data_IF_522473711566
#
_entry.id   IF_522473711566
#
_cell.length_a   1.000
_cell.length_b   1.000
_cell.length_c   1.000
_cell.angle_alpha   90.00
_cell.angle_beta   90.00
_cell.angle_gamma   90.00
#
_symmetry.space_group_name_H-M   'P 1'
#
loop_
_entity.id
_entity.type
_entity.pdbx_description
1 polymer ?
#
# COMPACT_ATOMS: atom_id res chain seq x y z
N UNK A 1 -41.58 -37.99 -69.52
CA UNK A 1 -42.29 -36.44 -69.87
C UNK A 1 -42.20 -36.16 -68.65
N UNK A 2 -41.11 -35.22 -68.05
CA UNK A 2 -41.16 -35.17 -67.24
C UNK A 2 -40.68 -32.95 -66.93
N UNK A 3 -41.84 -32.64 -66.15
CA UNK A 3 -42.43 -31.56 -66.35
C UNK A 3 -41.52 -30.44 -65.10
N UNK A 4 -40.59 -29.46 -66.05
CA UNK A 4 -39.77 -29.13 -64.94
C UNK A 4 -40.39 -27.95 -63.88
N UNK A 5 -40.78 -27.64 -62.95
CA UNK A 5 -41.15 -26.32 -62.14
C UNK A 5 -39.76 -25.02 -62.15
N UNK A 6 -40.53 -23.94 -62.21
CA UNK A 6 -40.06 -22.82 -62.19
C UNK A 6 -39.71 -22.45 -60.55
N UNK A 7 -38.70 -22.33 -60.54
CA UNK A 7 -37.98 -21.84 -58.76
C UNK A 7 -38.03 -19.89 -59.22
N UNK A 8 -39.07 -19.53 -58.11
CA UNK A 8 -39.82 -18.03 -58.19
C UNK A 8 -38.40 -17.42 -57.22
N UNK A 9 -38.03 -16.43 -57.61
CA UNK A 9 -36.89 -15.66 -57.29
C UNK A 9 -37.38 -14.84 -55.58
N UNK A 10 -37.68 -15.41 -55.12
CA UNK A 10 -38.43 -14.50 -53.56
C UNK A 10 -37.47 -14.62 -52.73
N UNK A 11 -36.51 -15.29 -52.34
CA UNK A 11 -35.38 -16.31 -51.58
C UNK A 11 -34.14 -15.48 -51.22
N UNK A 12 -33.47 -14.03 -52.54
CA UNK A 12 -32.49 -13.55 -52.47
C UNK A 12 -33.29 -12.23 -51.72
N UNK A 13 -34.14 -11.58 -51.61
CA UNK A 13 -34.70 -10.66 -51.53
C UNK A 13 -34.43 -10.43 -49.62
N UNK A 14 -34.51 -11.64 -48.98
CA UNK A 14 -34.73 -11.79 -47.54
C UNK A 14 -32.89 -11.79 -47.28
N UNK A 15 -31.87 -12.38 -47.80
CA UNK A 15 -30.87 -12.06 -47.30
C UNK A 15 -30.28 -11.04 -47.46
N UNK A 16 -30.13 -9.53 -48.38
CA UNK A 16 -29.84 -8.51 -48.20
C UNK A 16 -30.14 -7.58 -47.00
N UNK A 17 -31.72 -7.92 -46.73
CA UNK A 17 -32.04 -7.41 -45.30
C UNK A 17 -31.20 -8.01 -44.42
N UNK A 18 -31.19 -8.68 -44.24
CA UNK A 18 -30.36 -9.58 -43.01
C UNK A 18 -28.59 -9.00 -42.85
N UNK A 19 -27.92 -8.79 -43.79
CA UNK A 19 -27.13 -8.42 -43.43
C UNK A 19 -26.48 -6.94 -43.62
N UNK A 20 -27.62 -6.09 -43.83
CA UNK A 20 -27.66 -4.50 -43.46
C UNK A 20 -28.01 -4.15 -42.23
N UNK A 21 -28.54 -5.29 -41.62
CA UNK A 21 -28.89 -5.01 -39.70
C UNK A 21 -27.21 -5.26 -38.73
N UNK A 22 -26.49 -5.97 -39.63
CA UNK A 22 -25.58 -5.88 -38.93
C UNK A 22 -24.30 -5.21 -38.44
N UNK A 23 -24.27 -3.94 -39.43
CA UNK A 23 -23.06 -2.74 -39.51
C UNK A 23 -23.26 -2.15 -38.45
N UNK A 24 -24.77 -1.75 -37.57
CA UNK A 24 -24.64 -0.62 -36.58
C UNK A 24 -24.70 -0.79 -35.44
N UNK A 25 -24.11 -1.54 -35.07
CA UNK A 25 -23.79 -2.20 -33.36
C UNK A 25 -22.19 -2.21 -33.28
N UNK A 26 -21.34 -0.92 -34.28
CA UNK A 26 -20.17 -0.70 -33.64
C UNK A 26 -20.22 0.72 -33.06
N UNK A 27 -20.87 1.54 -32.39
CA UNK A 27 -20.60 2.23 -31.65
C UNK A 27 -20.30 2.16 -30.35
N UNK A 28 -19.32 2.49 -29.76
CA UNK A 28 -19.10 2.77 -28.26
C UNK A 28 -18.94 1.68 -27.06
N UNK A 29 -18.15 0.59 -27.07
CA UNK A 29 -17.99 0.22 -26.11
C UNK A 29 -16.54 1.11 -25.63
N UNK A 30 -16.35 2.49 -25.50
CA UNK A 30 -15.62 3.24 -24.62
C UNK A 30 -15.44 2.39 -23.55
N UNK A 31 -14.90 1.13 -23.07
CA UNK A 31 -14.46 0.42 -22.15
C UNK A 31 -13.54 1.68 -21.22
N UNK A 32 -13.88 1.81 -19.87
CA UNK A 32 -13.52 2.75 -19.45
C UNK A 32 -12.48 2.34 -18.46
N UNK A 33 -10.99 2.66 -18.66
CA UNK A 33 -10.33 1.65 -17.74
C UNK A 33 -10.48 1.22 -16.93
N UNK A 34 -10.22 -0.10 -16.57
CA UNK A 34 -10.69 -0.97 -15.69
C UNK A 34 -9.43 -0.39 -14.47
N UNK A 35 -9.09 0.52 -13.96
CA UNK A 35 -7.77 0.20 -12.56
C UNK A 35 -8.07 -0.76 -11.86
N UNK A 36 -6.95 -1.59 -11.77
CA UNK A 36 -7.45 -2.01 -10.04
C UNK A 36 -6.88 -1.81 -8.97
N UNK A 37 -7.57 -2.22 -7.80
CA UNK A 37 -7.63 -1.48 -6.69
C UNK A 37 -6.65 -0.97 -6.24
N UNK A 38 -6.05 0.37 -6.63
CA UNK A 38 -5.05 0.83 -6.02
C UNK A 38 -4.21 1.52 -7.18
N UNK A 39 -4.65 0.76 -8.74
CA UNK A 39 -3.71 1.77 -9.86
C UNK A 39 -4.51 2.94 -10.42
N UNK A 40 -4.26 3.82 -10.16
CA UNK A 40 -4.17 5.16 -10.94
C UNK A 40 -3.65 5.15 -12.77
N UNK A 41 -3.84 6.23 -13.27
CA UNK A 41 -2.77 6.85 -14.67
C UNK A 41 -1.81 6.64 -14.23
N UNK A 42 -0.31 6.10 -14.54
CA UNK A 42 0.37 6.05 -14.69
C UNK A 42 1.70 7.10 -13.75
N UNK A 43 1.62 6.59 -12.69
CA UNK A 43 2.79 7.09 -11.79
C UNK A 43 1.75 7.71 -10.51
N UNK A 44 0.63 7.05 -10.30
CA UNK A 44 -0.56 7.50 -9.16
C UNK A 44 -1.07 6.29 -8.58
N UNK A 45 -1.50 6.35 -7.25
CA UNK A 45 -2.30 5.88 -6.48
C UNK A 45 -3.68 6.10 -6.57
N UNK A 46 -4.47 5.36 -6.37
CA UNK A 46 -5.95 5.83 -6.58
C UNK A 46 -6.11 5.35 -4.68
N UNK A 47 -6.84 6.05 -4.23
CA UNK A 47 -7.10 5.78 -2.41
C UNK A 47 -8.04 5.17 -2.57
N UNK A 48 -8.36 4.38 -1.57
CA UNK A 48 -9.23 3.26 -1.57
C UNK A 48 -9.47 3.50 -0.25
N UNK A 49 -11.03 2.74 0.49
CA UNK A 49 -11.24 3.15 1.76
C UNK A 49 -10.13 2.10 2.81
N UNK A 50 -9.91 2.55 3.69
CA UNK A 50 -9.21 2.31 5.06
C UNK A 50 -7.45 2.73 4.54
N UNK A 51 -6.94 3.25 3.44
CA UNK A 51 -5.66 3.51 3.07
C UNK A 51 -5.63 4.97 4.20
N UNK A 52 -4.59 5.46 4.53
CA UNK A 52 -3.67 6.26 5.14
C UNK A 52 -2.62 6.86 4.14
N UNK A 53 -1.94 8.23 4.27
CA UNK A 53 -1.03 8.43 3.69
C UNK A 53 0.14 7.54 3.70
N UNK A 54 0.12 7.11 5.08
CA UNK A 54 1.21 6.27 6.11
C UNK A 54 1.32 4.63 4.72
N UNK A 55 0.35 3.93 5.16
CA UNK A 55 -0.06 2.82 4.38
C UNK A 55 0.27 2.36 2.70
N UNK A 56 0.07 4.05 2.18
CA UNK A 56 -0.06 4.29 0.82
C UNK A 56 1.71 4.06 0.71
N UNK A 57 2.24 5.24 1.18
CA UNK A 57 3.90 5.33 2.00
C UNK A 57 4.61 3.83 1.47
N UNK A 58 3.99 3.33 2.65
CA UNK A 58 4.79 2.07 3.21
C UNK A 58 4.64 0.72 1.69
N UNK A 59 3.46 0.88 1.96
CA UNK A 59 3.36 0.12 -0.06
C UNK A 59 3.99 0.33 -1.21
N UNK A 60 4.43 1.67 -1.43
CA UNK A 60 5.29 2.13 -2.27
C UNK A 60 6.97 2.15 -2.08
N UNK A 61 7.10 2.19 -0.89
CA UNK A 61 8.81 2.33 -0.01
C UNK A 61 9.05 3.49 0.25
N UNK A 62 8.10 4.34 0.15
CA UNK A 62 8.39 5.86 -0.47
C UNK A 62 8.36 6.33 1.46
N UNK A 63 9.13 7.03 1.36
CA UNK A 63 9.00 8.45 2.89
C UNK A 63 7.79 9.09 3.03
N UNK A 64 6.60 8.98 3.86
CA UNK A 64 5.73 9.74 3.66
C UNK A 64 5.76 10.83 4.09
N UNK A 65 6.79 11.91 4.02
CA UNK A 65 6.98 12.94 4.01
C UNK A 65 7.18 13.65 2.50
N UNK A 66 7.87 12.93 1.99
CA UNK A 66 8.05 12.92 0.69
C UNK A 66 7.05 12.38 -0.32
N UNK A 67 5.99 11.72 0.08
CA UNK A 67 5.22 11.30 -0.68
C UNK A 67 3.93 12.82 -0.72
N UNK A 68 3.64 12.86 0.71
CA UNK A 68 2.85 14.55 1.21
C UNK A 68 3.55 15.66 0.21
N UNK A 69 4.65 16.18 0.13
CA UNK A 69 5.45 17.00 -0.44
C UNK A 69 5.33 16.87 -1.79
N UNK A 70 4.98 15.94 -2.40
CA UNK A 70 5.07 15.66 -3.97
C UNK A 70 3.39 15.80 -4.12
N UNK A 71 2.62 15.45 -3.49
CA UNK A 71 0.85 16.10 -3.58
C UNK A 71 0.04 17.11 -2.55
N UNK A 72 1.00 17.96 -2.46
CA UNK A 72 0.94 19.21 -1.73
C UNK A 72 -0.09 18.76 -0.14
N UNK A 73 0.20 17.66 0.44
CA UNK A 73 -0.80 17.27 1.53
C UNK A 73 0.20 17.72 3.03
N UNK A 74 -0.64 18.60 3.95
CA UNK A 74 0.18 18.78 5.03
C UNK A 74 -0.14 18.19 6.37
N UNK A 75 0.34 18.08 7.04
CA UNK A 75 -0.04 17.40 8.70
C UNK A 75 -1.42 17.81 8.59
N UNK A 76 -2.46 16.95 9.54
CA UNK A 76 -2.16 15.55 9.80
C UNK A 76 -1.94 14.34 8.27
N UNK A 77 -1.73 15.35 7.61
CA UNK A 77 -1.72 14.10 6.37
C UNK A 77 -2.87 13.17 5.86
N UNK A 78 -4.24 13.90 6.00
CA UNK A 78 -5.73 13.29 5.94
C UNK A 78 -5.53 12.79 4.32
N UNK A 79 -5.90 12.11 3.64
CA UNK A 79 -6.60 11.62 2.26
C UNK A 79 -7.87 11.01 2.41
N UNK A 80 -8.63 10.90 0.94
CA UNK A 80 -9.64 10.81 0.64
C UNK A 80 -9.81 9.88 -0.21
N UNK A 81 -10.55 9.03 -0.01
CA UNK A 81 -11.32 7.56 -1.17
C UNK A 81 -11.44 8.55 -2.31
N UNK A 82 -10.52 7.91 -3.72
CA UNK A 82 -10.83 8.55 -4.80
C UNK A 82 -9.78 9.52 -5.00
N UNK A 83 -9.25 9.74 -3.96
CA UNK A 83 -8.44 10.85 -4.39
C UNK A 83 -6.98 10.71 -5.25
N UNK A 84 -6.45 10.94 -5.73
CA UNK A 84 -5.04 10.30 -7.04
C UNK A 84 -3.79 10.44 -5.78
N UNK A 85 -3.03 10.23 -5.56
CA UNK A 85 -1.33 10.49 -4.90
C UNK A 85 -0.78 9.90 -5.91
N UNK A 86 -0.08 11.18 -6.48
CA UNK A 86 1.42 10.84 -7.29
C UNK A 86 2.55 9.86 -6.43
N UNK A 87 2.76 9.23 -6.67
CA UNK A 87 3.83 8.48 -6.40
C UNK A 87 5.45 8.59 -7.04
N UNK A 88 5.86 9.66 -8.15
CA UNK A 88 6.98 9.87 -8.61
C UNK A 88 6.75 11.14 -8.98
N UNK A 89 8.18 12.18 -8.81
CA UNK A 89 8.35 13.43 -9.09
C UNK A 89 8.13 13.31 -9.99
N UNK A 90 7.39 14.44 -11.11
CA UNK A 90 7.64 14.60 -12.62
C UNK A 90 8.75 15.69 -13.04
N UNK A 91 9.78 14.69 -13.51
CA UNK A 91 11.00 14.99 -13.73
C UNK A 91 11.16 16.21 -15.07
N UNK A 92 9.41 16.58 -15.49
CA UNK A 92 9.24 17.87 -16.36
C UNK A 92 8.64 18.55 -15.77
N UNK A 93 9.06 19.77 -14.64
CA UNK A 93 8.41 21.44 -14.39
C UNK A 93 9.84 22.18 -15.06
N UNK A 94 9.16 22.14 -16.51
CA UNK A 94 10.56 23.80 -16.79
C UNK A 94 9.86 24.73 -16.04
N UNK A 95 10.77 25.33 -14.83
CA UNK A 95 9.99 26.84 -14.04
C UNK A 95 9.56 27.76 -15.28
N UNK A 96 8.51 28.00 -15.82
CA UNK A 96 7.75 29.28 -16.54
C UNK A 96 8.06 29.99 -15.41
N UNK A 97 8.92 31.20 -15.36
CA UNK A 97 9.61 32.20 -14.43
C UNK A 97 8.42 32.98 -13.77
N UNK A 98 8.55 33.03 -12.56
CA UNK A 98 7.82 34.20 -11.67
C UNK A 98 9.07 34.15 -10.70
N UNK A 99 9.83 35.61 -10.62
CA UNK A 99 10.87 35.76 -9.74
C UNK A 99 10.07 35.72 -8.21
N UNK A 100 10.04 34.68 -7.45
CA UNK A 100 9.63 34.91 -6.36
C UNK A 100 10.68 34.59 -5.23
N UNK A 101 11.62 36.32 -4.51
CA UNK A 101 12.10 36.05 -3.63
C UNK A 101 12.83 34.85 -3.37
N UNK A 102 14.18 34.51 -3.42
CA UNK A 102 14.52 33.15 -2.32
C UNK A 102 14.74 33.99 -1.01
N UNK A 103 13.35 33.07 -0.24
CA UNK A 103 13.90 33.03 1.29
C UNK A 103 14.91 31.93 1.27
N UNK A 104 15.80 32.20 2.16
CA UNK A 104 16.81 30.88 2.41
C UNK A 104 15.95 29.63 2.72
N UNK A 105 16.46 28.43 2.67
CA UNK A 105 15.67 27.37 3.03
C UNK A 105 16.06 27.16 4.30
N UNK A 106 14.90 27.52 5.35
CA UNK A 106 15.04 27.29 6.80
C UNK A 106 14.59 26.10 7.28
N UNK A 107 15.98 25.04 6.82
CA UNK A 107 15.87 23.35 7.12
C UNK A 107 16.35 23.50 8.43
N UNK A 108 15.64 23.87 9.64
CA UNK A 108 15.88 23.61 10.72
C UNK A 108 15.48 22.30 10.72
N UNK A 109 16.21 21.10 10.11
CA UNK A 109 15.76 19.78 10.95
C UNK A 109 16.31 19.67 12.81
N UNK A 110 15.56 20.27 13.05
CA UNK A 110 14.97 19.31 15.13
C UNK A 110 15.61 18.50 14.28
N UNK A 111 16.56 17.91 15.68
CA UNK A 111 17.42 16.33 15.46
C UNK A 111 16.06 15.80 16.13
N UNK A 112 15.40 14.69 15.02
CA UNK A 112 14.58 13.84 15.46
C UNK A 112 15.31 12.93 16.84
N UNK A 113 14.82 13.18 18.07
CA UNK A 113 14.84 12.27 19.08
C UNK A 113 14.83 10.69 18.70
N UNK A 114 16.43 10.75 19.17
CA UNK A 114 16.20 8.50 19.00
C UNK A 114 15.01 8.23 19.49
N UNK A 115 14.92 7.49 19.07
CA UNK A 115 13.59 6.03 19.52
C UNK A 115 14.37 5.28 20.58
N UNK A 116 14.24 5.41 21.53
CA UNK A 116 14.53 4.45 22.43
C UNK A 116 13.90 3.23 23.23
N UNK A 117 13.89 2.41 23.82
CA UNK A 117 13.52 1.57 24.88
C UNK A 117 12.66 0.39 23.94
N UNK A 118 13.46 0.00 23.05
CA UNK A 118 13.15 -0.80 21.65
C UNK A 118 12.85 -2.17 22.52
N UNK A 119 11.88 -3.41 22.48
CA UNK A 119 12.25 -4.58 22.93
C UNK A 119 11.40 -5.40 21.80
N UNK A 120 11.43 -6.45 21.79
CA UNK A 120 11.39 -7.64 21.15
C UNK A 120 9.14 -7.97 21.10
N UNK A 121 8.94 -7.49 19.66
CA UNK A 121 7.35 -7.49 19.40
C UNK A 121 6.82 -8.61 19.96
N UNK A 122 6.83 -10.23 19.64
CA UNK A 122 6.96 -11.26 19.80
C UNK A 122 8.04 -11.89 20.85
N UNK A 123 7.57 -13.32 21.48
CA UNK A 123 8.65 -13.94 22.17
C UNK A 123 8.12 -15.47 21.56
N UNK A 124 9.39 -15.53 20.47
CA UNK A 124 9.64 -16.56 19.50
C UNK A 124 11.03 -16.60 18.87
N UNK A 125 11.06 -17.50 18.05
CA UNK A 125 12.03 -17.58 17.50
C UNK A 125 12.27 -17.32 15.89
N UNK A 126 13.39 -16.14 15.47
CA UNK A 126 13.28 -15.90 14.18
C UNK A 126 13.31 -17.16 13.17
N UNK A 127 12.44 -17.03 12.82
CA UNK A 127 12.78 -18.18 11.70
C UNK A 127 12.65 -17.76 10.24
N UNK A 128 12.56 -16.30 9.58
CA UNK A 128 12.95 -15.88 8.90
C UNK A 128 13.66 -14.53 9.09
N UNK A 129 15.23 -14.01 8.41
CA UNK A 129 16.00 -12.78 8.91
C UNK A 129 15.78 -12.37 7.73
N UNK A 130 16.13 -10.97 7.67
CA UNK A 130 16.24 -9.80 6.88
C UNK A 130 16.98 -9.51 6.25
N UNK A 131 16.69 -9.36 4.26
CA UNK A 131 17.23 -9.97 3.45
C UNK A 131 16.76 -9.24 2.46
N UNK A 132 17.35 -8.39 1.35
CA UNK A 132 16.63 -7.25 0.23
C UNK A 132 17.54 -8.00 -1.14
N UNK A 133 17.86 -9.23 -0.93
CA UNK A 133 17.97 -10.17 -1.75
C UNK A 133 17.32 -11.39 -2.12
N UNK A 134 17.34 -12.43 -3.36
CA UNK A 134 16.04 -13.22 -3.30
C UNK A 134 16.49 -14.40 -2.40
N UNK A 135 16.14 -15.11 -1.64
CA UNK A 135 14.58 -14.61 -0.95
C UNK A 135 14.48 -13.27 -0.48
N UNK A 136 13.88 -12.04 -0.92
CA UNK A 136 13.18 -10.64 -0.47
C UNK A 136 12.67 -11.02 1.06
N UNK A 137 12.92 -10.69 2.10
CA UNK A 137 12.88 -10.30 3.34
C UNK A 137 13.03 -9.18 3.78
N UNK A 138 12.06 -7.98 3.98
CA UNK A 138 11.93 -6.55 4.15
C UNK A 138 12.14 -6.26 5.72
N UNK A 139 11.27 -7.68 6.81
CA UNK A 139 11.93 -7.84 7.94
C UNK A 139 12.83 -8.65 8.73
N UNK A 140 11.97 -9.71 9.56
CA UNK A 140 12.39 -10.70 9.60
C UNK A 140 10.49 -11.27 10.39
N UNK A 141 11.06 -12.67 10.27
CA UNK A 141 10.06 -13.42 11.07
C UNK A 141 9.77 -14.40 11.96
N UNK A 142 9.07 -13.97 12.84
CA UNK A 142 9.44 -14.42 14.24
C UNK A 142 8.03 -15.49 14.76
N UNK A 143 8.42 -16.61 14.71
CA UNK A 143 7.47 -17.94 15.22
C UNK A 143 6.84 -17.59 16.18
N UNK A 144 5.17 -18.07 16.01
CA UNK A 144 4.40 -17.62 17.30
C UNK A 144 3.15 -18.38 16.88
N UNK A 145 2.55 -18.33 18.13
CA UNK A 145 1.29 -19.71 18.06
C UNK A 145 -0.18 -18.38 17.92
N UNK A 146 -0.95 -18.79 17.16
CA UNK A 146 -2.16 -18.29 16.58
C UNK A 146 -2.57 -17.42 18.03
N UNK A 147 -3.10 -16.25 17.57
CA UNK A 147 -3.80 -15.59 19.04
C UNK A 147 -2.75 -14.93 19.90
N UNK A 148 -1.78 -15.53 19.63
CA UNK A 148 -0.76 -15.02 20.73
C UNK A 148 -0.47 -13.86 20.94
N UNK A 149 0.26 -12.78 22.14
CA UNK A 149 -0.26 -11.49 21.85
C UNK A 149 1.24 -10.85 21.22
N UNK A 150 1.17 -9.46 20.12
CA UNK A 150 2.05 -8.79 19.63
C UNK A 150 2.11 -7.63 20.58
N UNK A 151 3.02 -7.27 21.28
CA UNK A 151 3.16 -5.83 21.48
C UNK A 151 3.90 -4.79 21.02
N UNK A 152 3.78 -3.46 21.23
CA UNK A 152 4.49 -2.61 20.55
C UNK A 152 5.88 -2.51 20.69
N UNK A 153 6.71 -2.50 19.61
CA UNK A 153 8.35 -2.72 20.10
C UNK A 153 8.76 -1.57 20.80
N UNK A 154 8.70 -0.29 20.70
CA UNK A 154 9.14 1.36 21.29
C UNK A 154 7.61 1.97 21.01
N UNK A 155 7.83 2.82 22.12
CA UNK A 155 6.67 4.15 22.12
C UNK A 155 6.46 4.60 20.76
N UNK A 156 5.28 4.97 20.49
CA UNK A 156 4.64 5.70 18.81
C UNK A 156 2.80 5.72 18.84
N UNK A 157 2.70 6.46 18.14
CA UNK A 157 1.32 6.38 17.40
C UNK A 157 1.00 5.55 16.25
N UNK A 158 -0.42 4.76 16.05
CA UNK A 158 -0.46 3.82 15.38
C UNK A 158 -1.09 4.97 14.11
N UNK A 159 -0.39 4.55 12.98
CA UNK A 159 -0.88 5.43 11.67
C UNK A 159 -1.41 4.52 10.46
N UNK A 160 -1.63 3.52 10.66
CA UNK A 160 -2.30 2.44 10.36
C UNK A 160 -2.70 0.96 10.99
N UNK A 161 -3.81 0.61 10.57
CA UNK A 161 -4.42 -0.47 11.49
C UNK A 161 -5.56 -1.33 10.74
N UNK A 162 -5.19 -1.77 9.51
CA UNK A 162 -5.74 -2.22 8.38
C UNK A 162 -5.33 -3.66 7.96
N UNK A 163 -6.12 -4.42 6.50
CA UNK A 163 -5.62 -5.69 5.78
C UNK A 163 -5.42 -5.22 4.83
N UNK A 164 -5.55 -4.09 4.37
CA UNK A 164 -5.85 -3.14 2.76
C UNK A 164 -4.21 -3.54 2.05
N UNK A 165 -3.50 -3.72 2.70
CA UNK A 165 -1.68 -4.30 1.76
C UNK A 165 -1.76 -5.48 1.93
N UNK A 166 -1.54 -6.16 0.40
CA UNK A 166 -1.19 -6.93 -0.31
C UNK A 166 0.26 -7.66 0.13
N UNK A 167 0.01 -9.40 0.59
CA UNK A 167 1.12 -9.60 1.18
C UNK A 167 1.40 -9.80 2.60
N UNK A 168 1.09 -8.84 3.45
CA UNK A 168 1.03 -8.24 5.00
C UNK A 168 -0.03 -8.88 6.12
N UNK A 169 -1.14 -9.72 5.33
CA UNK A 169 -2.08 -9.56 5.75
C UNK A 169 -2.60 -8.43 6.75
N UNK A 170 -3.09 -9.05 7.93
CA UNK A 170 -3.67 -7.73 8.41
C UNK A 170 -2.66 -7.68 9.15
N UNK A 171 -2.39 -5.88 9.06
CA UNK A 171 -1.44 -5.05 9.29
C UNK A 171 -1.37 -3.66 10.18
N UNK A 172 -0.38 -3.72 11.22
CA UNK A 172 -0.46 -2.71 12.23
C UNK A 172 1.05 -1.80 11.69
N UNK A 173 0.48 -0.18 11.84
CA UNK A 173 2.12 0.50 11.26
C UNK A 173 2.04 1.53 12.32
N UNK A 174 3.48 1.59 13.11
CA UNK A 174 3.43 2.14 14.44
C UNK A 174 4.45 3.12 13.92
N UNK A 175 4.49 5.03 14.17
CA UNK A 175 5.31 5.96 13.93
C UNK A 175 5.58 6.51 15.20
N UNK A 176 7.30 6.30 14.96
CA UNK A 176 7.98 5.90 16.68
C UNK A 176 8.64 7.89 16.90
N UNK A 177 8.90 7.92 15.66
CA UNK A 177 9.59 9.71 15.27
C UNK A 177 9.34 9.91 13.80
N UNK A 178 9.60 11.09 13.53
CA UNK A 178 9.64 11.71 11.95
C UNK A 178 10.11 10.67 10.73
N UNK A 179 11.24 9.78 11.07
CA UNK A 179 12.17 9.05 10.45
C UNK A 179 11.65 7.52 10.24
N UNK A 180 11.21 7.03 11.54
CA UNK A 180 11.33 5.30 11.89
C UNK A 180 10.08 4.96 12.17
N UNK A 181 9.38 3.83 11.57
CA UNK A 181 8.33 3.14 11.77
C UNK A 181 8.69 1.94 12.10
N UNK A 182 7.92 1.24 11.95
CA UNK A 182 7.65 -0.39 12.82
C UNK A 182 6.42 -0.79 11.91
N UNK A 183 6.30 -2.29 11.44
CA UNK A 183 4.99 -2.89 10.78
C UNK A 183 5.07 -4.37 11.56
N UNK A 184 3.90 -4.38 11.71
CA UNK A 184 3.22 -5.78 12.66
C UNK A 184 2.66 -6.45 11.66
N UNK A 185 2.55 -7.32 10.58
CA UNK A 185 2.27 -7.85 9.64
C UNK A 185 1.73 -9.76 9.65
N UNK A 186 0.94 -10.28 9.55
CA UNK A 186 0.39 -11.81 9.37
C UNK A 186 -0.49 -11.91 10.47
N UNK A 187 -1.42 -10.83 11.52
CA UNK A 187 -2.17 -10.66 12.42
C UNK A 187 -3.50 -11.24 12.15
N UNK A 188 -3.91 -11.91 12.92
CA UNK A 188 -5.18 -12.57 13.08
C UNK A 188 -6.36 -11.44 13.71
N UNK A 189 -6.11 -10.12 15.01
CA UNK A 189 -6.62 -9.41 15.35
C UNK A 189 -6.24 -8.14 15.58
N UNK A 190 -6.57 -6.69 15.51
CA UNK A 190 -5.84 -5.92 15.55
C UNK A 190 -6.57 -5.69 17.12
N UNK A 191 -5.80 -4.63 18.11
CA UNK A 191 -6.34 -4.55 19.72
C UNK A 191 -6.30 -3.08 20.13
N UNK A 192 -5.44 -2.69 18.47
CA UNK A 192 -5.33 -0.91 17.89
C UNK A 192 -6.28 -0.79 17.16
N UNK A 193 -6.22 0.94 17.10
CA UNK A 193 -6.65 1.74 15.67
C UNK A 193 -5.99 2.69 15.17
N UNK A 194 -5.62 3.54 14.39
CA UNK A 194 -5.78 4.42 13.93
C UNK A 194 -6.06 5.59 15.22
N UNK A 195 -4.49 6.27 15.43
CA UNK A 195 -4.33 7.93 16.14
C UNK A 195 -4.32 7.17 17.99
N UNK A 196 -4.25 5.74 17.91
CA UNK A 196 -3.78 5.31 19.49
C UNK A 196 -2.25 5.70 19.51
N UNK A 197 -2.17 6.02 20.72
CA UNK A 197 -0.68 6.12 21.39
C UNK A 197 -0.70 4.65 21.97
N UNK A 198 0.54 3.99 22.14
CA UNK A 198 1.11 3.09 22.47
C UNK A 198 2.47 3.66 23.58
N UNK A 199 2.75 2.59 24.08
CA UNK A 199 4.30 2.41 24.66
C UNK A 199 4.60 1.50 24.83
N UNK A 200 6.17 1.14 24.61
CA UNK A 200 6.79 0.06 24.36
C UNK A 200 6.12 -1.36 25.27
N UNK A 201 5.14 -2.43 24.93
CA UNK A 201 5.04 -3.04 25.85
C UNK A 201 3.67 -3.71 25.72
N UNK A 202 2.96 -2.24 24.95
CA UNK A 202 1.64 -2.25 25.12
C UNK A 202 1.06 -3.26 23.55
N UNK A 203 0.23 -4.42 24.12
CA UNK A 203 -0.47 -5.42 23.32
C UNK A 203 -1.16 -4.30 22.25
N UNK A 204 -1.09 -4.82 20.97
CA UNK A 204 -1.49 -3.98 19.72
C UNK A 204 -2.60 -5.30 18.86
N UNK A 205 -1.69 -6.31 18.68
CA UNK A 205 -2.52 -7.38 18.30
C UNK A 205 -2.20 -8.66 18.64
N UNK A 206 -2.99 -9.88 17.08
CA UNK A 206 -2.59 -11.41 17.69
C UNK A 206 -1.88 -11.85 16.89
N UNK A 207 -1.16 -12.64 16.78
CA UNK A 207 -0.39 -13.65 15.66
C UNK A 207 -1.26 -14.21 15.32
N UNK A 208 -1.04 -14.38 13.66
CA UNK A 208 -2.13 -15.18 12.76
C UNK A 208 -1.55 -15.80 11.54
N UNK A 209 -2.00 -16.12 10.86
CA UNK A 209 -1.48 -16.84 9.45
C UNK A 209 -2.10 -16.17 7.86
N UNK A 210 -2.91 -15.22 8.00
CA UNK A 210 -3.53 -14.37 7.35
C UNK A 210 -2.78 -13.99 5.74
N UNK A 211 -1.46 -14.08 6.02
CA UNK A 211 -0.41 -14.01 4.43
C UNK A 211 0.39 -14.69 4.09
N UNK A 212 0.72 -15.69 5.44
CA UNK A 212 1.51 -16.97 5.24
C UNK A 212 0.90 -17.87 6.00
N UNK A 213 1.36 -19.37 5.26
CA UNK A 213 1.21 -20.47 5.40
C UNK A 213 1.65 -20.86 7.17
N UNK A 214 2.11 -20.28 7.50
CA UNK A 214 2.86 -20.25 8.56
C UNK A 214 2.38 -19.52 9.92
N UNK A 215 2.42 -19.92 11.00
CA UNK A 215 2.19 -18.93 12.60
C UNK A 215 2.69 -18.04 12.58
N UNK A 216 2.89 -16.79 12.63
CA UNK A 216 4.34 -15.92 12.48
C UNK A 216 4.13 -14.44 12.54
N UNK A 217 4.57 -13.65 13.25
CA UNK A 217 4.93 -12.41 13.26
C UNK A 217 5.53 -12.14 11.88
N UNK A 218 5.18 -11.30 11.29
CA UNK A 218 6.38 -10.21 10.35
C UNK A 218 6.41 -9.08 10.71
N UNK A 219 7.95 -8.67 10.94
CA UNK A 219 8.23 -7.17 11.79
C UNK A 219 9.23 -6.88 10.87
N UNK A 220 8.68 -5.41 10.51
CA UNK A 220 9.76 -4.56 9.89
C UNK A 220 9.98 -3.54 10.76
N UNK A 221 11.46 -2.90 10.26
CA UNK A 221 11.56 -1.33 10.70
C UNK A 221 11.62 -0.52 9.39
N UNK A 222 11.17 0.43 9.10
CA UNK A 222 11.81 1.34 8.35
C UNK A 222 12.17 2.70 8.76
N UNK A 223 13.16 3.31 8.42
CA UNK A 223 14.22 4.60 8.38
C UNK A 223 13.64 5.36 6.99
N UNK A 224 12.91 6.23 7.08
CA UNK A 224 12.32 7.25 5.55
C UNK A 224 11.75 6.20 4.25
N UNK A 225 11.23 5.70 4.65
CA UNK A 225 9.89 4.72 3.85
C UNK A 225 11.36 3.36 3.79
N UNK A 226 12.88 3.16 3.94
CA UNK A 226 13.79 2.24 3.04
C UNK A 226 13.18 1.35 4.52
N UNK A 227 13.13 -0.39 4.24
CA UNK A 227 13.33 -1.28 4.96
C UNK A 227 14.69 -1.21 5.90
N UNK A 228 14.96 -1.33 6.94
CA UNK A 228 16.29 -1.56 7.72
C UNK A 228 15.97 -3.23 8.53
N UNK A 229 17.29 -3.60 8.59
CA UNK A 229 17.09 -4.85 9.33
C UNK A 229 17.16 -4.65 11.12
N UNK A 230 15.70 -5.03 11.36
CA UNK A 230 15.11 -5.12 12.82
C UNK A 230 16.06 -5.48 14.02
N UNK A 231 17.03 -6.59 13.98
CA UNK A 231 18.28 -6.84 14.88
C UNK A 231 18.52 -5.63 15.06
N UNK A 232 19.02 -4.86 15.01
CA UNK A 232 20.21 -4.08 14.85
C UNK A 232 19.22 -2.71 15.80
N UNK A 233 18.33 -2.75 16.29
CA UNK A 233 17.27 -1.94 16.80
C UNK A 233 16.88 -2.74 18.25
N UNK A 234 16.29 -4.32 18.28
CA UNK A 234 16.38 -5.09 19.28
C UNK A 234 17.33 -5.45 20.38
N UNK A 235 16.49 -5.31 21.51
CA UNK A 235 17.76 -6.30 22.40
C UNK A 235 18.77 -7.11 21.65
N UNK A 236 19.90 -7.67 22.48
CA UNK A 236 20.77 -8.89 22.17
C UNK A 236 19.47 -9.65 23.13
N UNK A 237 19.03 -11.22 22.69
CA UNK A 237 19.30 -12.21 22.99
C UNK A 237 19.87 -13.09 23.61
#
# INVERSE_FOLDING_TARGET
>A
MLKRLPLTGHRILRMQGLLLMVLLVTACTGLAPVYSVGEGPSGTYLVSKGDTLYSVAFRYGLDHKTLARMNGIRPPYTIYVNQFIKLRGSANRKESGTVVKKSPPSTVQTPTEPVSNWRWPLNGEVIGGFSLTNPVNKGIDIAGKRGQIVVAAADGVVVYAGGNLRGYGKLVIIKHNDNILSAYGNNETMLVKEGDKVKAGKSITRVGSSAASTEMLHFEIRRDGKPENPVRYLPRR
#
